data_IF_623896051269
#
_entry.id   IF_623896051269
#
_cell.length_a   1.000
_cell.length_b   1.000
_cell.length_c   1.000
_cell.angle_alpha   90.00
_cell.angle_beta   90.00
_cell.angle_gamma   90.00
#
_symmetry.space_group_name_H-M   'P 1'
#
loop_
_entity.id
_entity.type
_entity.pdbx_description
1 polymer ?
#
# COMPACT_ATOMS: atom_id res chain seq x y z
N UNK A 1 -1.85 16.12 1.01
CA UNK A 1 -0.56 15.81 1.05
C UNK A 1 0.36 17.09 0.88
N UNK A 2 1.27 16.98 0.66
CA UNK A 2 1.99 18.75 0.71
C UNK A 2 2.37 18.98 -0.64
N UNK A 3 2.84 17.82 -1.47
CA UNK A 3 3.51 18.07 -3.13
C UNK A 3 2.70 17.01 -4.08
N UNK A 4 2.87 17.58 -5.62
CA UNK A 4 2.47 17.00 -6.44
C UNK A 4 2.88 15.46 -6.21
N UNK A 5 4.83 15.14 -6.02
CA UNK A 5 5.12 14.37 -5.67
C UNK A 5 4.49 13.39 -4.60
N UNK A 6 4.49 13.82 -3.51
CA UNK A 6 3.68 12.95 -2.74
C UNK A 6 2.19 12.10 -3.10
N UNK A 7 1.59 12.51 -4.10
CA UNK A 7 0.83 11.65 -4.70
C UNK A 7 0.90 10.98 -5.80
N UNK A 8 2.59 11.08 -6.38
CA UNK A 8 2.96 10.18 -7.69
C UNK A 8 3.84 9.49 -6.52
N UNK A 9 4.48 9.28 -5.75
CA UNK A 9 4.70 8.41 -4.48
C UNK A 9 3.52 7.63 -3.84
N UNK A 10 2.40 8.17 -3.39
CA UNK A 10 1.25 7.23 -3.52
C UNK A 10 0.94 6.51 -4.14
N UNK A 11 0.72 6.96 -5.53
CA UNK A 11 0.10 6.30 -6.48
C UNK A 11 1.08 5.17 -7.14
N UNK A 12 1.98 5.34 -7.02
CA UNK A 12 3.08 4.25 -7.28
C UNK A 12 3.60 2.95 -6.21
N UNK A 13 3.00 3.51 -4.96
CA UNK A 13 3.47 2.39 -4.09
C UNK A 13 1.78 1.67 -4.12
N UNK A 14 1.08 2.11 -4.33
CA UNK A 14 -0.42 1.28 -4.49
C UNK A 14 -0.59 0.67 -5.55
N UNK A 15 0.02 0.91 -6.60
CA UNK A 15 0.53 -0.18 -7.95
C UNK A 15 1.17 -1.41 -7.48
N UNK A 16 2.51 -0.71 -6.68
CA UNK A 16 3.67 -1.77 -6.19
C UNK A 16 2.56 -2.96 -5.46
N UNK A 17 1.82 -2.61 -4.46
CA UNK A 17 1.53 -3.19 -3.76
C UNK A 17 0.52 -4.17 -4.55
N UNK A 18 -0.16 -3.49 -4.80
CA UNK A 18 -1.39 -4.39 -5.98
C UNK A 18 -0.69 -5.79 -6.72
N UNK A 19 0.49 -4.68 -7.33
CA UNK A 19 1.40 -6.38 -8.24
C UNK A 19 1.71 -7.29 -7.31
N UNK A 20 2.34 -6.84 -5.86
CA UNK A 20 3.20 -7.51 -5.50
C UNK A 20 2.20 -8.86 -4.48
N UNK A 21 0.70 -7.89 -4.12
CA UNK A 21 -0.16 -8.61 -3.42
C UNK A 21 -0.66 -9.74 -4.26
N UNK A 22 -0.94 -9.67 -5.87
CA UNK A 22 -1.82 -10.60 -6.68
C UNK A 22 0.02 -11.32 -6.95
N UNK A 23 0.69 -11.49 -7.27
CA UNK A 23 1.59 -12.18 -7.48
C UNK A 23 1.89 -13.50 -6.36
N UNK A 24 1.87 -12.81 -5.09
CA UNK A 24 2.07 -13.93 -4.13
C UNK A 24 0.98 -13.96 -3.50
N UNK A 25 -0.47 -13.95 -3.60
CA UNK A 25 -1.12 -14.46 -3.16
C UNK A 25 -1.66 -15.78 -4.57
N UNK A 26 -1.45 -16.06 -5.59
CA UNK A 26 -1.48 -16.82 -6.06
C UNK A 26 -0.29 -17.86 -5.45
N UNK A 27 0.60 -17.40 -5.30
CA UNK A 27 1.65 -18.45 -4.70
C UNK A 27 1.18 -19.07 -3.44
N UNK A 28 0.55 -18.19 -2.34
CA UNK A 28 -0.16 -18.53 -1.00
C UNK A 28 -1.52 -19.61 -1.38
N UNK A 29 -2.24 -19.41 -2.69
CA UNK A 29 -3.22 -20.21 -3.02
C UNK A 29 -2.82 -21.86 -3.00
N UNK A 30 -1.89 -21.41 -3.51
CA UNK A 30 -1.17 -23.24 -4.27
C UNK A 30 -0.12 -23.62 -2.92
N UNK A 31 0.71 -23.24 -2.17
CA UNK A 31 1.25 -23.62 -1.42
C UNK A 31 1.56 -22.43 0.12
N UNK A 32 0.66 -21.95 0.61
CA UNK A 32 0.14 -21.24 1.89
C UNK A 32 1.76 -21.18 2.33
N UNK A 33 1.99 -22.75 3.31
CA UNK A 33 2.86 -22.92 4.18
C UNK A 33 4.28 -22.42 3.25
N UNK A 34 4.88 -22.62 2.10
CA UNK A 34 5.60 -22.34 1.67
C UNK A 34 6.58 -21.22 1.92
N UNK A 35 7.94 -21.34 2.05
CA UNK A 35 9.14 -20.82 2.19
C UNK A 35 8.90 -19.37 1.09
N UNK A 36 8.96 -17.87 0.93
CA UNK A 36 9.30 -17.36 0.14
C UNK A 36 10.79 -17.34 -0.10
N UNK A 37 10.97 -17.55 -1.69
CA UNK A 37 12.58 -17.09 -1.78
C UNK A 37 13.36 -15.43 -1.54
N UNK A 38 14.42 -16.07 -1.37
CA UNK A 38 15.22 -14.27 -0.95
C UNK A 38 15.08 -13.27 -2.08
N UNK A 39 14.77 -13.92 -3.13
CA UNK A 39 15.30 -12.69 -4.16
C UNK A 39 13.56 -12.08 -4.22
N UNK A 40 12.39 -12.75 -4.44
CA UNK A 40 10.86 -11.89 -3.83
C UNK A 40 11.07 -11.08 -2.72
N UNK A 41 11.77 -11.91 -1.74
CA UNK A 41 11.59 -11.45 -0.33
C UNK A 41 12.05 -9.80 0.12
N UNK A 42 13.50 -9.51 -0.81
CA UNK A 42 14.03 -8.54 -0.97
C UNK A 42 13.15 -7.21 -1.73
N UNK A 43 12.15 -7.82 -2.93
CA UNK A 43 11.51 -6.73 -3.86
C UNK A 43 10.33 -6.20 -2.58
N UNK A 44 10.08 -7.02 -2.35
CA UNK A 44 8.92 -6.71 -1.29
C UNK A 44 9.43 -6.30 -0.16
N UNK A 45 9.95 -6.27 0.59
CA UNK A 45 10.69 -5.34 1.34
C UNK A 45 11.67 -4.01 0.60
N UNK A 46 11.31 -3.62 -0.09
CA UNK A 46 11.72 -2.59 -0.49
C UNK A 46 10.18 -1.97 -1.01
N UNK A 47 9.37 -2.77 -1.09
CA UNK A 47 8.07 -2.36 -1.64
C UNK A 47 7.82 -1.62 -0.19
N UNK A 48 7.28 -2.55 0.73
CA UNK A 48 7.16 -2.25 2.26
C UNK A 48 8.05 -1.00 3.13
N UNK A 49 9.49 -1.05 3.00
CA UNK A 49 10.15 0.39 3.30
C UNK A 49 9.25 1.62 2.72
N UNK A 50 9.14 1.86 1.47
CA UNK A 50 8.98 2.72 0.71
C UNK A 50 7.25 3.00 1.10
N UNK A 51 6.59 2.68 1.24
CA UNK A 51 4.84 2.24 1.64
C UNK A 51 5.18 2.43 3.28
N UNK A 52 5.81 2.08 3.83
CA UNK A 52 6.15 3.44 5.18
C UNK A 52 6.60 4.75 5.15
N UNK A 53 7.32 4.50 4.33
CA UNK A 53 8.23 6.23 4.29
C UNK A 53 6.47 7.12 3.57
N UNK A 54 5.65 6.67 2.79
CA UNK A 54 4.80 7.34 2.36
C UNK A 54 3.52 7.44 3.24
N UNK A 55 3.32 6.57 3.74
CA UNK A 55 2.17 6.05 5.13
C UNK A 55 2.02 7.02 6.02
N UNK A 56 3.37 6.90 6.56
CA UNK A 56 4.04 7.68 7.49
C UNK A 56 3.56 6.98 9.22
N UNK A 57 3.57 7.31 10.31
CA UNK A 57 2.87 6.92 11.43
C UNK A 57 1.81 7.21 11.25
N UNK A 58 0.69 7.65 11.09
CA UNK A 58 -0.77 7.80 10.30
C UNK A 58 -1.22 6.02 10.12
N UNK A 59 -0.61 6.25 8.77
CA UNK A 59 -1.30 5.38 8.02
C UNK A 59 -0.39 3.62 7.94
N UNK A 60 0.67 3.15 8.78
CA UNK A 60 1.13 2.69 8.86
C UNK A 60 0.52 1.30 9.38
N UNK A 61 0.37 0.13 8.40
CA UNK A 61 -0.99 -0.44 9.13
C UNK A 61 -0.02 -1.42 10.93
N UNK A 62 1.39 -1.68 10.82
CA UNK A 62 1.52 -2.43 11.55
C UNK A 62 2.71 -1.27 12.42
N UNK A 63 3.07 -0.36 13.71
CA UNK A 63 4.04 1.01 13.92
C UNK A 63 5.57 -0.05 14.38
N UNK A 64 5.76 -1.23 14.49
CA UNK A 64 6.74 -2.26 14.36
C UNK A 64 7.34 -2.72 13.88
N UNK A 65 7.03 -2.92 12.77
CA UNK A 65 7.43 -3.56 11.42
C UNK A 65 7.68 -2.68 10.53
N UNK A 66 8.79 -3.24 10.12
CA UNK A 66 9.82 -2.41 8.94
C UNK A 66 10.16 -3.03 7.36
N UNK A 67 10.17 -4.38 7.85
CA UNK A 67 9.97 -5.57 6.83
C UNK A 67 10.05 -6.63 7.18
N UNK A 68 9.95 -8.00 6.61
CA UNK A 68 10.07 -9.21 6.81
C UNK A 68 11.74 -9.20 7.11
N UNK A 69 12.29 -10.57 8.06
CA UNK A 69 13.92 -10.71 8.50
C UNK A 69 14.36 -11.56 7.17
N UNK A 70 15.54 -11.44 6.96
CA UNK A 70 16.23 -12.32 5.67
C UNK A 70 16.52 -13.61 6.44
N UNK A 71 16.85 -13.97 7.99
CA UNK A 71 17.09 -15.35 8.48
C UNK A 71 15.50 -16.09 9.04
N UNK A 72 14.58 -15.36 8.79
CA UNK A 72 13.30 -16.32 9.66
C UNK A 72 12.38 -15.58 8.36
N UNK A 73 12.68 -16.68 6.93
CA UNK A 73 11.88 -16.07 5.65
C UNK A 73 10.37 -16.40 5.60
N UNK A 74 9.56 -15.64 5.82
CA UNK A 74 8.04 -15.77 5.79
C UNK A 74 7.84 -16.58 5.08
N UNK A 75 6.16 -17.08 4.97
CA UNK A 75 5.41 -18.12 4.20
C UNK A 75 4.86 -17.10 3.59
N UNK A 76 4.11 -18.12 2.35
CA UNK A 76 3.38 -17.44 0.99
C UNK A 76 2.17 -16.81 1.68
N UNK A 77 1.53 -17.37 2.42
CA UNK A 77 0.59 -16.20 3.22
C UNK A 77 0.95 -15.92 4.26
N UNK A 78 1.88 -15.24 5.08
CA UNK A 78 2.35 -14.17 5.93
C UNK A 78 2.55 -12.83 4.98
N UNK A 79 3.10 -13.37 4.13
CA UNK A 79 3.36 -12.50 3.14
C UNK A 79 2.32 -11.73 2.49
N UNK A 80 1.53 -12.43 1.94
CA UNK A 80 0.15 -11.80 1.32
C UNK A 80 -0.70 -11.19 2.59
N UNK A 81 -1.06 -11.45 3.73
CA UNK A 81 -1.76 -10.94 4.27
C UNK A 81 -0.86 -9.62 4.90
N UNK A 82 0.41 -9.38 5.16
CA UNK A 82 0.88 -8.17 5.21
C UNK A 82 0.52 -7.22 3.88
N UNK A 83 0.84 -7.45 2.98
CA UNK A 83 0.67 -7.23 1.61
C UNK A 83 -1.23 -6.70 1.73
N UNK A 84 -1.94 -6.97 2.14
CA UNK A 84 -3.31 -7.07 2.34
C UNK A 84 -2.98 -5.92 3.17
N UNK A 85 -2.75 -5.44 4.37
CA UNK A 85 -2.79 -4.67 5.52
C UNK A 85 -2.29 -3.24 5.11
N UNK A 86 -0.99 -3.33 4.47
CA UNK A 86 -0.48 -2.41 3.40
C UNK A 86 -1.56 -1.57 2.38
N UNK A 87 -1.63 -2.72 1.43
CA UNK A 87 -3.07 -2.29 0.23
C UNK A 87 -4.06 -1.27 1.09
N UNK A 88 -4.33 -1.76 2.44
CA UNK A 88 -5.67 -1.41 2.88
C UNK A 88 -5.57 0.22 3.46
N UNK A 89 -4.39 0.37 4.52
CA UNK A 89 -3.66 1.87 4.54
C UNK A 89 -4.09 2.44 3.72
N UNK A 90 -2.95 1.78 2.37
CA UNK A 90 -2.51 2.74 1.38
C UNK A 90 -3.95 3.16 0.68
N UNK A 91 -4.89 2.33 0.40
CA UNK A 91 -6.24 3.47 0.12
C UNK A 91 -7.28 3.96 0.94
N UNK A 92 -6.28 4.12 2.54
CA UNK A 92 -7.69 4.43 3.31
C UNK A 92 -6.89 6.19 3.42
N UNK A 93 -5.37 6.08 3.38
CA UNK A 93 -4.69 7.09 3.05
C UNK A 93 -4.67 7.81 1.81
N UNK A 94 -5.55 7.45 0.80
CA UNK A 94 -5.36 7.93 -0.29
C UNK A 94 -7.35 8.79 -0.20
N UNK A 95 -7.97 7.91 -0.33
CA UNK A 95 -9.31 7.95 0.69
C UNK A 95 -9.66 9.63 1.44
N UNK A 96 -8.49 10.09 2.46
CA UNK A 96 -8.49 10.40 3.22
C UNK A 96 -8.12 11.97 2.08
N UNK A 97 -7.33 12.01 1.49
CA UNK A 97 -6.53 13.09 0.57
C UNK A 97 -7.27 13.08 -0.45
N UNK A 98 -8.59 13.18 -1.01
CA UNK A 98 -9.23 13.08 -2.17
C UNK A 98 -10.56 13.85 -1.81
N UNK A 99 -11.47 14.43 -2.37
CA UNK A 99 -12.23 15.03 -2.49
C UNK A 99 -12.89 15.53 -4.16
N UNK A 100 -14.23 15.18 -4.06
CA UNK A 100 -15.07 15.55 -5.23
C UNK A 100 -15.74 16.64 -5.40
N UNK A 101 -15.11 17.37 -6.68
CA UNK A 101 -15.33 18.35 -7.06
C UNK A 101 -16.32 18.18 -8.84
N UNK A 102 -17.08 19.10 -9.33
CA UNK A 102 -17.78 19.00 -10.49
C UNK A 102 -18.01 17.21 -10.51
N UNK A 103 -18.46 16.38 -9.91
CA UNK A 103 -18.74 15.10 -9.93
C UNK A 103 -17.62 13.82 -10.22
N UNK A 104 -16.48 14.38 -10.43
CA UNK A 104 -14.89 13.86 -10.49
C UNK A 104 -14.67 13.68 -9.20
N UNK A 105 -13.58 12.81 -8.89
CA UNK A 105 -12.41 13.04 -7.41
C UNK A 105 -11.20 13.60 -7.85
N UNK A 106 -10.56 14.21 -6.85
CA UNK A 106 -9.20 15.12 -7.32
C UNK A 106 -8.35 14.26 -5.81
N UNK A 107 -7.03 14.20 -5.73
CA UNK A 107 -6.19 14.64 -4.61
C UNK A 107 -6.51 16.40 -4.24
N UNK A 108 -5.89 16.41 -2.76
CA UNK A 108 -6.13 17.32 -1.84
C UNK A 108 -4.48 17.96 -1.86
N UNK A 109 -4.01 18.64 -2.71
CA UNK A 109 -2.65 18.90 -2.25
C UNK A 109 -2.01 20.39 -1.67
N UNK A 110 -1.84 20.47 -0.64
CA UNK A 110 -1.43 21.76 -0.08
C UNK A 110 -2.42 22.10 0.47
N UNK A 111 -3.59 21.89 0.81
CA UNK A 111 -4.60 21.82 1.23
C UNK A 111 -6.04 22.41 0.00
N UNK A 112 -5.46 22.71 -0.90
CA UNK A 112 -6.25 22.95 -2.55
C UNK A 112 -6.43 21.54 -3.06
N UNK A 113 -7.68 21.71 -3.47
CA UNK A 113 -7.97 20.33 -4.57
C UNK A 113 -6.85 20.66 -5.98
N UNK A 114 -5.98 19.55 -6.33
CA UNK A 114 -5.50 19.62 -7.57
C UNK A 114 -6.12 19.54 -8.98
N UNK A 115 -5.31 19.54 -10.12
CA UNK A 115 -5.92 19.07 -10.96
C UNK A 115 -5.99 17.12 -11.26
N UNK A 116 -5.27 17.02 -10.21
CA UNK A 116 -5.06 15.67 -10.01
C UNK A 116 -6.18 14.48 -9.78
N UNK A 117 -6.29 14.01 -10.99
CA UNK A 117 -7.49 12.66 -10.87
C UNK A 117 -7.30 11.71 -10.08
N UNK A 118 -8.04 11.39 -9.11
CA UNK A 118 -8.50 10.20 -8.44
C UNK A 118 -9.62 9.12 -8.34
N UNK A 119 -9.68 8.22 -8.19
CA UNK A 119 -11.03 7.08 -7.80
C UNK A 119 -11.76 7.58 -6.67
N UNK A 120 -12.99 7.74 -6.45
CA UNK A 120 -13.77 8.00 -5.50
C UNK A 120 -12.96 6.80 -4.37
N UNK A 121 -13.47 7.43 -3.09
CA UNK A 121 -12.80 6.97 -1.76
C UNK A 121 -13.25 5.37 -1.95
N UNK A 122 -12.87 4.17 -1.94
CA UNK A 122 -13.39 2.66 -1.04
C UNK A 122 -13.92 2.93 -0.18
N UNK A 123 -15.35 2.10 -0.02
CA UNK A 123 -15.76 2.35 1.22
C UNK A 123 -14.94 1.41 2.41
N UNK A 124 -13.92 1.94 2.90
CA UNK A 124 -13.88 1.33 3.94
C UNK A 124 -13.68 1.96 5.61
N UNK A 125 -15.06 1.41 6.33
CA UNK A 125 -15.41 1.82 7.26
C UNK A 125 -16.69 2.83 7.77
N UNK A 126 -17.60 2.62 6.67
CA UNK A 126 -19.25 3.57 6.73
C UNK A 126 -19.83 2.34 8.05
N UNK A 127 -20.18 2.53 9.22
CA UNK A 127 -20.93 1.84 10.32
C UNK A 127 -22.15 2.30 9.61
#
# INVERSE_FOLDING_TARGET
MKTIEDVENLEKIIGQLLAAHSEIAILAKKSPSDTLNTFKLKMINRVIKTSNSVLGGKYKPFEDFEQFEDEDLPSNSDVTMILAQYMKEAERYRSDNVMQEYGSWYYVVDGKVSEIRSGPPSKVGRK
#
